data_IF_365697903500
#
_entry.id   IF_365697903500
#
_cell.length_a   1.000
_cell.length_b   1.000
_cell.length_c   1.000
_cell.angle_alpha   90.00
_cell.angle_beta   90.00
_cell.angle_gamma   90.00
#
_symmetry.space_group_name_H-M   'P 1'
#
loop_
_entity.id
_entity.type
_entity.pdbx_description
1 polymer ?
#
# COMPACT_ATOMS: atom_id res chain seq x y z
N UNK A 1 -3.88 -6.06 -17.72
CA UNK A 1 -2.97 -5.51 -16.62
C UNK A 1 -3.26 -4.11 -15.64
N UNK A 2 -2.70 -4.17 -14.66
CA UNK A 2 -2.64 -2.89 -14.16
C UNK A 2 -1.60 -2.15 -13.92
N UNK A 3 -1.56 -0.91 -14.30
CA UNK A 3 -0.95 0.09 -14.49
C UNK A 3 -0.98 0.92 -13.29
N UNK A 4 -0.05 1.20 -11.83
CA UNK A 4 -0.49 2.13 -11.29
C UNK A 4 0.54 2.69 -10.71
N UNK A 5 0.37 4.22 -10.48
CA UNK A 5 1.23 5.52 -10.32
C UNK A 5 1.45 5.40 -8.74
N UNK A 6 2.19 5.12 -8.15
CA UNK A 6 2.21 5.13 -6.69
C UNK A 6 3.23 6.14 -6.01
N UNK A 7 3.02 6.66 -5.27
CA UNK A 7 4.10 7.23 -4.63
C UNK A 7 5.32 6.97 -4.34
N UNK A 8 6.63 8.26 -5.02
CA UNK A 8 8.13 8.08 -5.09
C UNK A 8 8.31 6.82 -5.47
N UNK A 9 7.88 6.80 -7.32
CA UNK A 9 7.82 5.63 -8.04
C UNK A 9 7.73 4.11 -7.53
N UNK A 10 6.83 3.90 -6.20
CA UNK A 10 6.11 2.67 -6.21
C UNK A 10 5.31 2.23 -6.75
N UNK A 11 4.21 1.29 -6.37
CA UNK A 11 3.38 0.69 -7.06
C UNK A 11 1.92 0.93 -5.99
N UNK A 12 1.89 1.37 -5.35
CA UNK A 12 0.41 1.91 -3.88
C UNK A 12 0.24 2.85 -4.57
N UNK A 13 -1.04 3.27 -4.80
CA UNK A 13 -1.47 4.95 -4.85
C UNK A 13 -1.32 5.71 -3.61
N UNK A 14 -0.97 7.29 -3.39
CA UNK A 14 -1.34 7.84 -2.46
C UNK A 14 -2.27 7.61 -1.20
N UNK A 15 -2.17 7.59 -0.23
CA UNK A 15 -3.11 7.06 0.89
C UNK A 15 -3.70 8.10 1.37
N UNK A 16 -3.31 9.15 0.84
CA UNK A 16 -4.01 10.88 1.45
C UNK A 16 -4.80 11.37 0.44
N UNK A 17 -4.73 11.41 -0.99
CA UNK A 17 -5.32 12.42 -2.11
C UNK A 17 -5.78 11.38 -3.13
N UNK A 18 -6.43 11.90 -3.74
CA UNK A 18 -6.95 11.43 -4.91
C UNK A 18 -5.70 11.08 -6.15
N UNK A 19 -5.89 9.94 -6.97
CA UNK A 19 -5.38 9.26 -7.64
C UNK A 19 -5.50 8.99 -9.04
N UNK A 20 -4.80 7.96 -9.93
CA UNK A 20 -5.78 7.39 -11.02
C UNK A 20 -4.62 6.03 -11.11
N UNK A 21 -5.57 4.80 -11.45
CA UNK A 21 -4.97 3.57 -12.62
C UNK A 21 -5.41 3.38 -13.65
N UNK A 22 -4.47 2.56 -14.81
CA UNK A 22 -5.11 2.63 -16.01
C UNK A 22 -4.90 1.09 -15.86
N UNK A 23 -5.84 0.37 -16.88
CA UNK A 23 -6.29 -0.91 -16.64
C UNK A 23 -6.44 -1.48 -18.19
N UNK A 24 -5.57 -2.53 -18.37
CA UNK A 24 -6.29 -3.46 -19.76
C UNK A 24 -6.52 -4.91 -19.40
N UNK A 25 -7.46 -5.45 -20.05
CA UNK A 25 -8.27 -6.41 -20.07
C UNK A 25 -8.56 -6.75 -21.24
N UNK A 26 -8.17 -7.91 -21.28
CA UNK A 26 -8.56 -9.03 -22.34
C UNK A 26 -8.20 -8.40 -23.86
N UNK A 27 -7.03 -7.77 -23.77
CA UNK A 27 -6.42 -6.90 -25.01
C UNK A 27 -6.99 -5.49 -25.17
N UNK A 28 -7.78 -5.07 -25.12
CA UNK A 28 -8.77 -4.44 -25.05
C UNK A 28 -7.34 -2.69 -24.95
N UNK A 29 -8.51 -2.05 -25.33
CA UNK A 29 -7.88 -0.36 -24.85
C UNK A 29 -7.78 -0.19 -23.52
N UNK A 30 -6.70 0.51 -23.30
CA UNK A 30 -6.15 1.71 -22.17
C UNK A 30 -7.73 2.05 -21.36
N UNK A 31 -8.41 1.55 -19.81
CA UNK A 31 -8.96 2.31 -18.98
C UNK A 31 -8.65 2.97 -18.03
N UNK A 32 -8.72 3.60 -18.14
CA UNK A 32 -7.65 5.19 -16.99
C UNK A 32 -9.39 4.60 -15.79
N UNK A 33 -9.00 4.29 -14.47
CA UNK A 33 -9.85 4.90 -13.25
C UNK A 33 -9.23 5.82 -12.57
N UNK A 34 -10.25 7.04 -12.09
CA UNK A 34 -9.81 7.97 -11.00
C UNK A 34 -10.37 7.01 -9.76
N UNK A 35 -9.21 7.59 -8.62
CA UNK A 35 -9.36 6.33 -7.49
C UNK A 35 -9.26 7.78 -6.24
N UNK A 36 -10.11 7.50 -5.20
CA UNK A 36 -9.74 8.53 -3.89
C UNK A 36 -9.62 6.99 -2.52
N UNK A 37 -8.66 7.66 -1.99
CA UNK A 37 -8.38 6.69 -0.31
C UNK A 37 -10.57 6.37 0.50
N UNK A 38 -10.57 7.60 0.12
CA UNK A 38 -12.11 8.14 0.93
C UNK A 38 -13.12 7.00 0.16
N UNK A 39 -12.73 6.54 -1.03
CA UNK A 39 -13.41 5.49 -1.70
C UNK A 39 -13.76 3.91 -1.01
N UNK A 40 -12.55 3.61 -0.25
CA UNK A 40 -12.02 2.36 0.54
C UNK A 40 -12.21 2.55 2.06
N UNK A 41 -12.49 4.16 2.15
CA UNK A 41 -12.28 4.12 3.67
C UNK A 41 -11.52 4.69 4.23
N UNK A 42 -10.35 4.93 3.18
CA UNK A 42 -8.78 5.54 4.54
C UNK A 42 -8.57 7.02 4.39
N UNK A 43 -8.57 7.30 5.12
CA UNK A 43 -8.05 8.74 5.95
C UNK A 43 -6.99 8.88 6.34
N UNK A 44 -5.69 9.50 5.83
CA UNK A 44 -4.46 9.76 6.05
C UNK A 44 -3.40 10.92 5.96
N UNK A 45 -2.97 11.35 7.02
CA UNK A 45 -2.39 12.21 6.98
C UNK A 45 -1.00 12.36 5.84
N UNK A 46 -0.74 11.04 5.58
CA UNK A 46 0.71 11.01 4.94
C UNK A 46 -0.02 10.25 3.37
N UNK A 47 1.23 10.39 2.46
CA UNK A 47 0.93 9.93 0.98
C UNK A 47 1.20 8.70 0.68
N UNK A 48 2.16 8.04 1.57
CA UNK A 48 2.58 6.66 1.81
C UNK A 48 3.10 6.08 3.25
N UNK A 49 3.17 5.13 3.69
CA UNK A 49 3.89 4.61 4.86
C UNK A 49 5.21 5.96 5.57
N UNK A 50 5.23 6.20 6.45
CA UNK A 50 5.93 6.85 7.22
C UNK A 50 6.97 5.79 7.42
N UNK A 51 8.32 6.21 7.39
CA UNK A 51 9.34 5.50 8.19
C UNK A 51 9.46 5.78 10.06
N UNK A 52 9.78 4.50 10.59
CA UNK A 52 9.09 5.16 12.19
C UNK A 52 10.23 5.76 12.43
N UNK A 53 10.01 6.64 13.62
CA UNK A 53 10.67 7.80 13.98
C UNK A 53 12.04 7.10 14.74
N UNK A 54 12.42 6.19 15.02
CA UNK A 54 13.44 5.88 16.17
C UNK A 54 14.53 4.95 15.03
N UNK A 55 14.09 4.82 13.43
CA UNK A 55 15.11 4.19 13.11
C UNK A 55 16.60 5.13 12.74
N UNK A 56 17.72 4.46 13.25
CA UNK A 56 18.96 5.14 13.53
C UNK A 56 19.29 5.48 11.99
N UNK A 57 19.73 6.93 12.15
CA UNK A 57 20.43 7.79 10.75
C UNK A 57 21.91 7.20 10.34
N UNK A 58 22.24 7.27 9.19
CA UNK A 58 23.20 7.41 9.21
C UNK A 58 23.52 8.57 8.80
N UNK A 59 24.39 9.56 9.35
CA UNK A 59 25.03 10.76 8.55
C UNK A 59 25.97 10.14 7.61
N UNK A 60 25.76 10.31 5.85
CA UNK A 60 26.48 10.19 5.15
C UNK A 60 27.74 11.78 5.37
N UNK A 61 28.62 11.58 4.50
CA UNK A 61 29.79 12.81 4.53
C UNK A 61 29.48 13.89 4.81
N UNK A 62 29.85 15.23 4.68
CA UNK A 62 29.48 16.31 4.76
C UNK A 62 28.74 17.31 3.60
N UNK A 63 29.04 16.09 2.16
CA UNK A 63 28.66 16.70 1.13
C UNK A 63 27.22 16.25 0.75
N UNK A 64 26.71 15.61 1.32
CA UNK A 64 25.56 14.11 1.00
C UNK A 64 24.38 15.12 1.74
N UNK A 65 23.49 15.35 0.81
CA UNK A 65 22.15 16.06 1.54
C UNK A 65 21.35 14.50 2.30
N UNK A 66 21.72 13.16 1.36
CA UNK A 66 20.48 12.16 1.91
C UNK A 66 20.91 11.98 3.66
N UNK A 67 20.29 12.02 4.52
CA UNK A 67 19.38 11.41 5.52
C UNK A 67 19.98 9.68 5.06
N UNK A 68 20.73 9.36 5.06
CA UNK A 68 20.92 7.87 4.84
C UNK A 68 20.37 7.02 6.79
N UNK A 69 19.63 6.22 5.91
CA UNK A 69 18.87 5.30 7.41
C UNK A 69 19.68 3.85 7.16
N UNK A 70 19.80 3.02 8.47
CA UNK A 70 20.58 1.77 8.60
C UNK A 70 19.49 0.93 7.47
N UNK A 71 19.82 0.32 6.57
CA UNK A 71 19.61 -0.60 5.52
C UNK A 71 18.60 -1.46 6.36
N UNK A 72 19.49 -2.33 7.19
CA UNK A 72 18.69 -3.33 7.79
C UNK A 72 18.00 -2.94 8.71
N UNK A 73 18.28 -2.28 9.40
CA UNK A 73 17.15 -1.96 10.67
C UNK A 73 16.18 -1.31 9.65
N UNK A 74 15.92 -0.54 8.53
CA UNK A 74 14.95 -0.21 7.92
C UNK A 74 14.41 -1.58 7.87
N UNK A 75 14.74 -2.46 6.37
CA UNK A 75 14.11 -3.87 6.16
C UNK A 75 13.68 -4.63 6.74
N UNK A 76 13.61 -4.52 8.57
CA UNK A 76 13.74 -5.26 9.42
C UNK A 76 12.69 -4.46 9.69
N UNK A 77 12.18 -3.63 10.25
CA UNK A 77 11.54 -2.60 10.53
C UNK A 77 10.22 -2.67 9.68
N UNK A 78 9.96 -2.61 8.01
CA UNK A 78 9.50 -2.75 6.99
C UNK A 78 8.45 -4.17 7.12
N UNK A 79 9.27 -5.49 7.34
CA UNK A 79 8.71 -6.35 7.30
C UNK A 79 8.17 -6.70 8.76
N UNK A 80 8.48 -6.55 9.60
CA UNK A 80 7.72 -6.01 10.98
C UNK A 80 6.24 -5.24 10.71
N UNK A 81 6.53 -4.51 10.29
CA UNK A 81 4.94 -3.39 9.61
C UNK A 81 4.04 -4.57 8.99
N UNK A 82 5.10 -5.09 8.12
CA UNK A 82 4.16 -5.91 7.23
C UNK A 82 3.56 -7.28 7.83
N UNK A 83 3.87 -7.81 8.30
CA UNK A 83 3.53 -8.61 9.52
C UNK A 83 2.51 -8.50 10.58
N UNK A 84 2.84 -7.50 10.54
CA UNK A 84 1.63 -6.60 11.70
C UNK A 84 0.49 -6.36 11.16
N UNK A 85 0.27 -5.58 10.15
CA UNK A 85 -1.08 -5.35 8.85
C UNK A 85 -1.16 -6.51 8.59
N UNK A 86 -0.48 -7.75 8.28
CA UNK A 86 -1.11 -8.67 7.60
C UNK A 86 -2.05 -9.90 9.09
N UNK A 87 -1.84 -9.07 10.35
CA UNK A 87 -2.40 -10.18 11.53
C UNK A 87 -3.28 -9.04 11.67
N UNK A 88 -3.72 -7.56 11.15
CA UNK A 88 -4.80 -6.95 11.04
C UNK A 88 -4.52 -5.69 11.93
N UNK A 89 -2.91 -5.25 12.26
CA UNK A 89 -2.76 -4.23 12.88
C UNK A 89 -2.80 -2.99 12.21
N UNK A 90 -4.29 -2.26 12.33
CA UNK A 90 -4.60 -0.87 11.72
C UNK A 90 -3.62 -0.08 11.65
N UNK A 91 -3.35 1.12 10.70
CA UNK A 91 -2.10 1.85 10.25
C UNK A 91 -1.94 2.13 8.84
N UNK A 92 -0.91 2.89 8.67
CA UNK A 92 -0.66 3.24 7.08
C UNK A 92 -0.20 1.96 6.27
N UNK A 93 0.19 0.71 6.69
CA UNK A 93 0.70 0.08 6.20
C UNK A 93 -0.47 -1.16 5.91
N UNK A 94 -1.51 -1.13 6.68
CA UNK A 94 -2.81 -2.24 6.61
C UNK A 94 -3.55 -1.00 5.40
N UNK A 95 -3.81 0.00 5.25
CA UNK A 95 -4.48 0.56 4.89
C UNK A 95 -3.60 0.35 3.40
N UNK A 96 -2.58 0.60 3.19
CA UNK A 96 -1.60 0.21 1.75
C UNK A 96 -2.08 -0.97 1.31
N UNK A 97 -2.11 -2.26 1.77
CA UNK A 97 -2.68 -3.54 1.86
C UNK A 97 -4.27 -3.29 1.14
N UNK A 98 -4.88 -3.04 2.03
CA UNK A 98 -6.32 -2.79 1.77
C UNK A 98 -6.65 -2.15 0.09
N UNK A 99 -5.75 -0.84 -0.02
CA UNK A 99 -6.13 0.11 -1.03
C UNK A 99 -5.66 -1.00 -2.32
N UNK A 100 -4.35 -0.98 -2.24
CA UNK A 100 -3.91 -1.89 -3.04
C UNK A 100 -4.42 -3.55 -3.79
N UNK A 101 -4.87 -4.14 -2.82
CA UNK A 101 -5.19 -5.29 -2.37
C UNK A 101 -6.77 -4.74 -3.54
N UNK A 102 -8.04 -4.14 -2.77
CA UNK A 102 -8.93 -3.96 -3.40
C UNK A 102 -9.01 -3.04 -5.02
N UNK A 103 -7.70 -2.61 -5.71
CA UNK A 103 -7.61 -2.53 -6.80
C UNK A 103 -7.48 -3.67 -7.98
N UNK A 104 -6.66 -4.83 -7.16
CA UNK A 104 -5.87 -6.19 -7.46
C UNK A 104 -7.34 -7.03 -7.81
N UNK A 105 -8.50 -6.87 -7.16
CA UNK A 105 -9.62 -7.87 -6.61
C UNK A 105 -10.69 -7.15 -7.95
N UNK A 106 -10.67 -5.68 -7.56
CA UNK A 106 -11.60 -5.06 -8.85
C UNK A 106 -11.25 -5.44 -9.98
N UNK A 107 -9.92 -5.37 -10.47
CA UNK A 107 -9.03 -5.23 -11.82
C UNK A 107 -9.07 -6.69 -12.06
N UNK A 108 -9.22 -8.04 -11.05
CA UNK A 108 -10.04 -9.35 -11.79
C UNK A 108 -11.27 -9.47 -11.60
N UNK A 109 -12.36 -8.83 -11.71
CA UNK A 109 -13.23 -8.77 -11.50
C UNK A 109 -13.96 -10.02 -10.86
N UNK A 110 -13.63 -9.77 -9.25
CA UNK A 110 -13.85 -10.42 -8.26
C UNK A 110 -14.96 -9.67 -7.33
N UNK A 111 -14.94 -8.42 -7.57
CA UNK A 111 -15.68 -7.50 -6.73
C UNK A 111 -16.10 -6.21 -7.37
N UNK A 112 -17.52 -6.00 -7.40
CA UNK A 112 -17.95 -4.94 -8.43
C UNK A 112 -17.54 -3.71 -8.51
N UNK A 113 -17.17 -3.40 -7.35
CA UNK A 113 -16.96 -2.28 -6.66
C UNK A 113 -15.35 -1.90 -5.87
N UNK A 114 -14.92 -0.88 -5.86
CA UNK A 114 -13.57 -0.82 -4.61
C UNK A 114 -13.94 -1.23 -3.30
N UNK A 115 -15.13 -0.21 -3.06
CA UNK A 115 -15.60 -0.73 -1.11
C UNK A 115 -15.66 -2.36 -1.08
N UNK A 116 -16.47 -3.24 -1.77
CA UNK A 116 -16.40 -4.16 -1.00
C UNK A 116 -15.28 -5.11 -1.38
N UNK A 117 -14.37 -4.64 -2.38
CA UNK A 117 -13.40 -5.29 -2.49
C UNK A 117 -11.95 -5.31 -1.09
N UNK A 118 -12.55 -3.43 -1.02
CA UNK A 118 -11.63 -3.50 0.43
C UNK A 118 -12.15 -3.80 1.67
N UNK A 119 -13.32 -4.23 1.80
CA UNK A 119 -13.91 -4.89 2.91
C UNK A 119 -13.54 -6.22 3.15
N UNK A 120 -13.47 -7.30 1.87
CA UNK A 120 -12.95 -8.30 1.45
C UNK A 120 -11.31 -8.87 1.98
N UNK A 121 -10.80 -7.41 1.76
CA UNK A 121 -9.25 -7.19 2.14
C UNK A 121 -9.04 -7.10 3.71
N UNK A 122 -9.99 -6.14 3.91
CA UNK A 122 -9.69 -5.98 5.49
C UNK A 122 -10.66 -7.66 6.32
N UNK A 123 -11.62 -8.57 5.49
CA UNK A 123 -11.85 -9.64 6.41
C UNK A 123 -10.75 -10.27 6.47
N UNK A 124 -10.08 -10.32 5.28
CA UNK A 124 -8.78 -11.46 5.31
C UNK A 124 -7.53 -10.97 6.48
N UNK A 125 -7.33 -9.73 6.54
CA UNK A 125 -6.44 -9.38 7.00
C UNK A 125 -6.74 -9.45 9.53
N UNK A 126 -7.93 -8.77 9.25
CA UNK A 126 -8.13 -8.61 10.51
C UNK A 126 -8.14 -10.21 10.96
N UNK A 127 -8.75 -11.15 9.95
CA UNK A 127 -8.66 -12.68 10.22
C UNK A 127 -7.50 -13.59 10.46
N UNK A 128 -6.04 -12.94 10.16
CA UNK A 128 -4.64 -13.10 10.53
C UNK A 128 -4.80 -14.53 9.64
N UNK A 129 -5.66 -14.44 8.78
CA UNK A 129 -5.27 -15.77 7.29
C UNK A 129 -4.22 -15.32 6.43
N UNK A 130 -4.05 -13.71 5.98
CA UNK A 130 -2.94 -13.23 5.53
C UNK A 130 -1.74 -14.07 5.80
N UNK A 131 -1.52 -13.04 6.83
CA UNK A 131 -0.14 -14.05 8.15
C UNK A 131 0.05 -15.26 8.24
N UNK A 132 -0.93 -16.20 8.31
CA UNK A 132 -0.85 -17.42 8.03
C UNK A 132 -0.23 -18.12 6.80
N UNK A 133 -0.17 -17.43 6.03
CA UNK A 133 0.46 -17.83 4.41
C UNK A 133 1.61 -17.53 4.37
N UNK A 134 2.57 -16.61 5.59
CA UNK A 134 4.01 -16.10 4.99
C UNK A 134 4.92 -17.32 5.72
N UNK A 135 4.55 -18.26 5.89
CA UNK A 135 5.22 -19.32 6.72
C UNK A 135 6.40 -20.03 5.60
#
# INVERSE_FOLDING_TARGET
AVLVRGVEGGIIPSLRQPGKYFSYVDRGEEQGTDIDPSDVGISQSFRAVPLPEDLPKTTSGPDEIAIAVDIPDTAKAAAEAGMDALNGKQGPTYDSLVYSGAIVLNHLGKHNDLGSAADHVRSVLDSGKAANRVR
#
